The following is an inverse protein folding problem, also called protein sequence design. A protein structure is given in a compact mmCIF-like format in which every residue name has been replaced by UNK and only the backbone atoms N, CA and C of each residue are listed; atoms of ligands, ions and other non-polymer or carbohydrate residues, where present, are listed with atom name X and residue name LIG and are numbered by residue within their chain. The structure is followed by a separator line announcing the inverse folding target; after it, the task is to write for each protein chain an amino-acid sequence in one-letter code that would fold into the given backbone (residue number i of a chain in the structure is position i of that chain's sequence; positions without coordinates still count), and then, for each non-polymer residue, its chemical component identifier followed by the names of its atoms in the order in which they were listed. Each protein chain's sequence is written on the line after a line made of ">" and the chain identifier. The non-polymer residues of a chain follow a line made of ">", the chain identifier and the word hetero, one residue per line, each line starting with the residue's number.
data_IF_123153605248
#
_entry.id   IF_123153605248
#
_cell.length_a   1.000
_cell.length_b   1.000
_cell.length_c   1.000
_cell.angle_alpha   90.00
_cell.angle_beta   90.00
_cell.angle_gamma   90.00
#
_symmetry.space_group_name_H-M   'P 1'
#
loop_
_entity.id
_entity.type
_entity.pdbx_description
1 polymer ?
#
# COMPACT_ATOMS: atom_id res chain seq x y z
N UNK A 1 13.78 -17.77 4.08
CA UNK A 1 13.62 -16.14 4.13
C UNK A 1 12.64 -15.86 3.57
N UNK A 2 12.04 -14.95 4.28
CA UNK A 2 10.25 -14.22 4.01
C UNK A 2 10.89 -12.83 2.95
N UNK A 3 10.63 -12.45 1.80
CA UNK A 3 10.93 -11.87 1.10
C UNK A 3 9.42 -10.79 0.80
N UNK A 4 9.30 -9.89 1.42
CA UNK A 4 8.56 -8.78 1.09
C UNK A 4 8.74 -7.73 0.09
N UNK A 5 7.34 -8.34 -0.82
CA UNK A 5 7.39 -7.97 -2.36
C UNK A 5 5.94 -6.37 -2.43
N UNK A 6 6.16 -5.33 -3.73
CA UNK A 6 4.91 -4.61 -3.35
C UNK A 6 4.31 -5.01 -4.59
N UNK A 7 3.03 -4.59 -4.77
CA UNK A 7 2.25 -4.60 -5.85
C UNK A 7 1.38 -3.73 -5.90
N UNK A 8 0.82 -3.60 -6.74
CA UNK A 8 -0.03 -2.56 -6.86
C UNK A 8 -1.56 -2.85 -6.29
N UNK A 9 -2.38 -1.79 -5.68
CA UNK A 9 -3.50 -1.80 -4.46
C UNK A 9 -4.37 -2.83 -5.97
N UNK A 10 -5.12 -3.62 -5.49
CA UNK A 10 -6.17 -3.85 -6.58
C UNK A 10 -7.67 -3.89 -6.12
N UNK A 11 -9.22 -4.51 -5.97
CA UNK A 11 -10.19 -4.36 -5.68
C UNK A 11 -10.07 -5.70 -4.38
N UNK A 12 -9.40 -6.75 -5.22
CA UNK A 12 -9.50 -7.75 -3.77
C UNK A 12 -8.05 -7.66 -2.53
N UNK A 13 -7.48 -6.38 -2.68
CA UNK A 13 -6.24 -5.99 -1.57
C UNK A 13 -7.57 -5.57 -0.50
N UNK A 14 -7.19 -6.60 0.85
CA UNK A 14 -7.39 -5.92 1.77
C UNK A 14 -6.24 -6.13 2.86
N UNK A 15 -6.70 -5.27 3.93
CA UNK A 15 -5.70 -5.00 5.12
C UNK A 15 -5.74 -5.52 5.68
N UNK A 16 -6.75 -6.33 6.40
CA UNK A 16 -6.86 -7.62 7.80
C UNK A 16 -6.43 -6.69 8.86
N UNK A 17 -6.41 -7.97 9.87
CA UNK A 17 -6.72 -6.94 11.44
C UNK A 17 -5.33 -6.29 11.61
N UNK A 18 -3.96 -6.64 11.17
CA UNK A 18 -3.03 -5.92 11.91
C UNK A 18 -2.45 -5.26 10.78
N UNK A 19 -3.51 -4.42 9.37
CA UNK A 19 -2.90 -3.46 8.65
C UNK A 19 -2.28 -4.29 7.34
N UNK A 20 -1.95 -3.25 6.80
CA UNK A 20 -0.95 -3.54 5.79
C UNK A 20 -0.61 -2.17 5.49
N UNK A 21 1.35 -2.33 4.80
CA UNK A 21 1.78 -1.41 4.53
C UNK A 21 2.06 -1.23 3.15
N UNK A 22 1.87 0.44 2.88
CA UNK A 22 1.86 0.46 1.35
C UNK A 22 3.06 1.29 1.30
N UNK A 23 3.05 1.39 -0.31
CA UNK A 23 4.40 2.03 -0.17
C UNK A 23 4.36 3.03 -1.07
N UNK A 24 4.46 4.32 -1.20
CA UNK A 24 4.38 5.21 -2.24
C UNK A 24 5.55 4.77 -3.56
N UNK A 25 4.55 5.13 -4.27
CA UNK A 25 5.39 4.89 -5.98
C UNK A 25 6.19 6.22 -6.42
N UNK A 26 6.03 7.38 -5.51
CA UNK A 26 6.89 8.54 -5.96
C UNK A 26 8.56 8.66 -5.24
N UNK A 27 8.00 8.67 -3.67
CA UNK A 27 9.05 8.62 -3.07
C UNK A 27 9.01 7.51 -1.95
N UNK A 28 8.55 6.57 -2.13
CA UNK A 28 8.72 5.14 -1.87
C UNK A 28 8.92 5.43 -0.32
N UNK A 29 7.70 6.20 0.46
CA UNK A 29 7.54 6.10 1.93
C UNK A 29 6.81 5.38 1.86
N UNK A 30 6.97 4.35 3.31
CA UNK A 30 6.01 3.54 4.09
C UNK A 30 5.12 4.19 5.09
N UNK A 31 3.53 3.72 4.89
CA UNK A 31 2.89 3.80 5.85
C UNK A 31 1.96 2.97 5.86
N UNK A 32 1.42 2.53 7.03
CA UNK A 32 0.79 1.49 7.64
C UNK A 32 -1.09 2.14 7.29
N UNK A 33 -1.83 1.01 7.10
CA UNK A 33 -2.85 1.57 6.51
C UNK A 33 -4.05 0.52 7.28
N UNK A 34 -5.00 0.57 8.00
CA UNK A 34 -6.49 -0.65 8.17
C UNK A 34 -7.11 -0.96 7.54
N UNK A 35 -7.41 -0.14 6.35
CA UNK A 35 -8.81 -0.49 5.19
C UNK A 35 -8.35 0.50 4.44
N UNK A 36 -9.28 -0.35 3.35
CA UNK A 36 -9.40 0.73 2.11
C UNK A 36 -10.47 0.94 1.60
N UNK A 37 -10.99 1.56 2.70
CA UNK A 37 -12.37 2.22 2.12
C UNK A 37 -12.05 3.87 1.54
N UNK A 38 -10.48 3.82 1.13
CA UNK A 38 -10.58 5.15 0.52
C UNK A 38 -10.78 5.62 -1.06
N UNK A 39 -10.83 6.19 -1.63
CA UNK A 39 -10.70 5.99 -2.88
C UNK A 39 -9.13 6.42 -3.35
N UNK A 40 -8.40 7.46 -2.44
CA UNK A 40 -6.84 7.51 -2.64
C UNK A 40 -6.59 8.50 -1.46
N UNK A 41 -5.44 8.30 -1.70
CA UNK A 41 -4.33 8.91 -0.14
C UNK A 41 -3.32 9.53 -0.63
N UNK A 42 -3.36 11.35 0.22
CA UNK A 42 -2.39 11.99 -0.39
C UNK A 42 -0.72 11.44 0.27
N UNK A 43 0.27 11.46 -0.10
CA UNK A 43 1.17 10.87 0.40
C UNK A 43 1.89 12.44 1.49
N UNK A 44 1.86 11.93 2.95
CA UNK A 44 2.16 13.23 3.48
C UNK A 44 3.96 13.53 3.50
N UNK A 45 4.82 13.18 2.68
CA UNK A 45 6.09 12.91 2.27
C UNK A 45 6.62 13.87 1.21
N UNK A 46 5.83 13.32 -0.18
CA UNK A 46 6.12 14.02 -0.84
C UNK A 46 4.21 15.12 -1.55
N UNK A 47 3.31 14.91 -0.50
CA UNK A 47 2.67 15.72 -0.65
C UNK A 47 1.77 15.59 -2.01
N UNK A 48 1.94 14.32 -3.08
CA UNK A 48 1.18 14.09 -4.35
C UNK A 48 0.25 13.16 -4.14
N UNK A 49 -1.13 13.30 -4.56
CA UNK A 49 -2.17 12.58 -4.55
C UNK A 49 -2.36 11.64 -5.25
N UNK A 50 -2.40 10.21 -4.56
CA UNK A 50 -2.16 9.15 -5.57
C UNK A 50 -3.53 8.28 -5.25
N UNK A 51 -3.64 7.73 -6.46
CA UNK A 51 -5.19 7.20 -6.20
C UNK A 51 -4.80 5.75 -5.66
N UNK A 52 -5.84 5.43 -4.97
CA UNK A 52 -6.07 3.88 -4.31
C UNK A 52 -5.02 2.61 -5.26
N UNK A 53 -5.67 2.51 -6.20
CA UNK A 53 -4.83 1.44 -7.37
C UNK A 53 -3.28 1.46 -7.49
N UNK A 54 -3.05 3.37 -7.40
CA UNK A 54 -1.41 3.43 -7.97
C UNK A 54 -0.48 3.02 -6.62
N UNK A 55 -0.83 2.93 -5.47
CA UNK A 55 -0.27 2.40 -4.08
C UNK A 55 0.46 1.44 -4.64
N UNK A 56 1.53 0.87 -3.69
CA UNK A 56 2.10 -0.79 -3.40
C UNK A 56 1.89 -0.75 -2.34
N UNK A 57 1.18 -1.87 -2.23
CA UNK A 57 1.00 -2.22 -0.63
C UNK A 57 2.16 -3.98 -0.85
N UNK A 58 2.32 -4.07 0.11
CA UNK A 58 3.10 -5.41 0.85
C UNK A 58 2.31 -6.64 0.63
N UNK A 59 3.23 -7.60 -0.10
CA UNK A 59 2.70 -8.78 0.09
C UNK A 59 3.77 -9.57 0.16
N UNK A 60 3.17 -10.94 1.08
CA UNK A 60 4.32 -11.75 0.93
C UNK A 60 4.70 -13.28 0.27
N UNK A 61 5.73 -13.16 0.09
CA UNK A 61 5.53 -14.75 -0.99
C UNK A 61 5.68 -15.67 -0.27
N UNK A 62 4.13 -15.82 0.12
CA UNK A 62 4.07 -16.96 0.44
C UNK A 62 3.75 -18.43 -0.72
N UNK A 63 3.86 -19.12 -0.15
CA UNK A 63 3.56 -20.22 -1.52
C UNK A 63 2.39 -21.18 -0.96
#
# INVERSE_FOLDING_TARGET
>A
MNTICYKPVNRYTRAGYNGKQLKCPKCQSVRTIYHFNWSGLTCPECKESIDKYDWLVETRGVV
#
